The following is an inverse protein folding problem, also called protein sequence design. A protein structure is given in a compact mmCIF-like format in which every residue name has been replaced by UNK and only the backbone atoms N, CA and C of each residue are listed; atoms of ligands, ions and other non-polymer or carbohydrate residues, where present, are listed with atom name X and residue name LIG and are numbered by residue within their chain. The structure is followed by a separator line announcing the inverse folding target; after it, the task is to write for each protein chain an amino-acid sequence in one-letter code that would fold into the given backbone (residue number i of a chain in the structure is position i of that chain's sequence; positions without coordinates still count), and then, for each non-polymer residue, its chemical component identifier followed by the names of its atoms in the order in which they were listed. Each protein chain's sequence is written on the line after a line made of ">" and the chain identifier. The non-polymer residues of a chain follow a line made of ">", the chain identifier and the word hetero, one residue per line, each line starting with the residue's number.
data_IF_725702476518
#
_entry.id   IF_725702476518
#
_cell.length_a   1.000
_cell.length_b   1.000
_cell.length_c   1.000
_cell.angle_alpha   90.00
_cell.angle_beta   90.00
_cell.angle_gamma   90.00
#
_symmetry.space_group_name_H-M   'P 1'
#
loop_
_entity.id
_entity.type
_entity.pdbx_description
1 polymer ?
#
# COMPACT_ATOMS: atom_id res chain seq x y z
N UNK A 1 41.63 -5.55 -50.84
CA UNK A 1 41.85 -6.55 -49.94
C UNK A 1 42.27 -5.95 -48.56
N UNK A 2 44.01 -5.81 -48.82
CA UNK A 2 44.24 -4.34 -47.38
C UNK A 2 43.30 -3.92 -46.48
N UNK A 3 42.57 -3.23 -46.60
CA UNK A 3 41.72 -2.22 -46.46
C UNK A 3 40.70 -3.28 -45.52
N UNK A 4 40.20 -4.58 -45.85
CA UNK A 4 39.05 -5.25 -45.37
C UNK A 4 39.87 -5.95 -44.36
N UNK A 5 41.12 -6.08 -44.52
CA UNK A 5 41.99 -7.09 -43.10
C UNK A 5 42.39 -5.75 -42.14
N UNK A 6 42.41 -4.68 -42.30
CA UNK A 6 43.13 -3.54 -41.60
C UNK A 6 41.73 -3.49 -40.54
N UNK A 7 40.63 -2.99 -41.36
CA UNK A 7 38.79 -2.86 -40.48
C UNK A 7 38.88 -4.21 -39.46
N UNK A 8 39.37 -4.93 -40.16
CA UNK A 8 39.03 -6.73 -39.10
C UNK A 8 39.92 -6.47 -38.30
N UNK A 9 41.24 -6.06 -37.96
CA UNK A 9 42.02 -6.19 -37.35
C UNK A 9 41.55 -4.98 -35.86
N UNK A 10 41.34 -3.97 -36.64
CA UNK A 10 40.72 -2.81 -35.51
C UNK A 10 39.38 -3.22 -35.18
N UNK A 11 38.81 -3.85 -35.78
CA UNK A 11 37.40 -4.62 -34.78
C UNK A 11 37.51 -6.01 -34.33
N UNK A 12 38.71 -6.73 -34.33
CA UNK A 12 38.98 -7.82 -33.18
C UNK A 12 39.42 -6.52 -32.07
N UNK A 13 40.07 -6.14 -32.40
CA UNK A 13 40.97 -5.41 -31.12
C UNK A 13 40.20 -4.76 -30.27
N UNK A 14 38.91 -4.68 -30.70
CA UNK A 14 37.44 -3.70 -29.87
C UNK A 14 37.03 -4.94 -29.44
N UNK A 15 36.76 -5.77 -30.02
CA UNK A 15 35.77 -7.02 -29.34
C UNK A 15 37.12 -7.32 -27.94
N UNK A 16 38.52 -7.62 -28.47
CA UNK A 16 39.20 -8.15 -26.91
C UNK A 16 39.09 -6.67 -25.92
N UNK A 17 39.00 -5.32 -26.18
CA UNK A 17 38.67 -4.43 -25.05
C UNK A 17 37.36 -4.08 -25.06
N UNK A 18 36.46 -4.90 -25.47
CA UNK A 18 35.03 -4.72 -25.64
C UNK A 18 34.37 -3.80 -23.96
N UNK A 19 34.77 -4.19 -22.71
CA UNK A 19 34.53 -4.43 -21.62
C UNK A 19 34.71 -2.72 -21.45
N UNK A 20 35.94 -1.96 -22.05
CA UNK A 20 36.44 -1.37 -21.84
C UNK A 20 35.60 0.64 -22.36
N UNK A 21 34.84 0.16 -23.21
CA UNK A 21 34.72 0.88 -24.59
C UNK A 21 33.02 1.95 -23.98
N UNK A 22 33.72 2.89 -23.77
CA UNK A 22 32.18 3.95 -23.89
C UNK A 22 31.69 4.34 -24.61
N UNK A 23 32.09 4.87 -25.96
CA UNK A 23 31.71 5.18 -27.01
C UNK A 23 31.87 5.15 -28.14
N UNK A 24 31.47 4.60 -29.33
CA UNK A 24 32.18 4.35 -30.75
C UNK A 24 31.51 4.87 -31.43
N UNK A 25 32.57 5.42 -33.02
CA UNK A 25 31.33 6.37 -33.86
C UNK A 25 32.14 5.42 -34.89
N UNK A 26 31.53 5.20 -36.19
CA UNK A 26 31.64 5.03 -37.54
C UNK A 26 30.89 5.84 -38.52
N UNK A 27 31.91 6.45 -39.23
CA UNK A 27 31.56 7.71 -40.60
C UNK A 27 32.40 6.71 -41.56
N UNK A 28 31.20 6.36 -42.83
CA UNK A 28 32.12 5.93 -44.11
C UNK A 28 31.30 6.54 -44.76
N UNK A 29 32.20 7.73 -45.27
CA UNK A 29 32.03 8.62 -47.06
C UNK A 29 31.76 7.94 -48.07
N UNK A 30 30.84 7.72 -48.63
CA UNK A 30 30.74 7.19 -50.04
C UNK A 30 31.40 8.16 -51.18
N UNK A 31 32.57 7.99 -52.52
CA UNK A 31 32.83 9.04 -52.97
C UNK A 31 31.28 9.56 -54.16
N UNK A 32 30.12 9.10 -53.74
CA UNK A 32 28.73 9.75 -54.57
C UNK A 32 28.10 10.56 -53.46
N UNK A 33 29.01 10.72 -52.48
CA UNK A 33 29.01 11.94 -51.68
C UNK A 33 27.55 11.21 -50.24
N UNK A 34 27.36 10.25 -50.52
CA UNK A 34 26.45 9.50 -49.29
C UNK A 34 26.98 9.39 -47.96
N UNK A 35 26.94 9.25 -46.50
CA UNK A 35 27.65 9.51 -45.89
C UNK A 35 26.69 8.04 -44.97
N UNK A 36 27.54 6.96 -44.25
CA UNK A 36 26.61 5.98 -43.46
C UNK A 36 27.75 6.62 -41.90
N UNK A 37 26.33 6.68 -41.21
CA UNK A 37 27.16 7.05 -39.17
C UNK A 37 26.14 5.88 -38.57
N UNK A 38 27.43 5.64 -37.46
CA UNK A 38 26.68 4.92 -36.29
C UNK A 38 27.42 5.63 -35.26
N UNK A 39 26.61 5.39 -33.96
CA UNK A 39 27.33 5.96 -32.94
C UNK A 39 26.72 4.79 -31.69
N UNK A 40 27.48 4.28 -31.17
CA UNK A 40 27.41 3.81 -30.01
C UNK A 40 27.90 4.47 -29.00
N UNK A 41 27.01 4.46 -27.64
CA UNK A 41 27.09 5.54 -26.40
C UNK A 41 26.98 4.20 -25.49
N UNK A 42 27.75 3.70 -24.69
CA UNK A 42 27.46 3.12 -23.55
C UNK A 42 26.54 3.33 -22.31
N UNK A 43 26.28 4.66 -22.00
CA UNK A 43 25.76 5.31 -21.38
C UNK A 43 24.54 5.10 -21.50
N UNK A 44 24.21 5.71 -22.74
CA UNK A 44 22.56 5.85 -23.42
C UNK A 44 22.21 4.12 -23.41
N UNK A 45 23.37 3.22 -24.23
CA UNK A 45 22.67 2.00 -24.36
C UNK A 45 22.40 1.43 -22.83
N UNK A 46 23.20 1.68 -22.25
CA UNK A 46 22.82 0.96 -20.63
C UNK A 46 21.56 1.30 -20.09
N UNK A 47 21.45 2.78 -19.89
CA UNK A 47 19.94 3.49 -19.60
C UNK A 47 19.01 2.58 -20.66
N UNK A 48 18.99 2.43 -21.96
CA UNK A 48 17.56 1.96 -23.06
C UNK A 48 17.74 0.40 -22.35
N UNK A 49 18.54 -0.27 -22.67
CA UNK A 49 18.74 -1.67 -21.74
C UNK A 49 18.00 -1.98 -20.41
N UNK A 50 18.40 -0.58 -19.62
CA UNK A 50 17.32 -0.64 -17.95
C UNK A 50 16.25 -0.36 -18.58
N UNK A 51 15.66 0.62 -19.13
CA UNK A 51 14.51 0.83 -19.41
C UNK A 51 13.87 -0.27 -19.78
N UNK A 52 14.28 -1.12 -21.13
CA UNK A 52 13.61 -2.10 -21.73
C UNK A 52 13.52 -3.07 -20.90
N UNK A 53 14.20 -3.70 -19.76
CA UNK A 53 14.20 -4.57 -18.67
C UNK A 53 13.45 -3.70 -17.25
N UNK A 54 12.63 -2.97 -17.57
CA UNK A 54 11.75 -2.29 -16.29
C UNK A 54 10.98 -2.87 -16.00
N UNK A 55 10.73 -3.68 -14.96
CA UNK A 55 9.40 -4.89 -15.23
C UNK A 55 8.46 -4.14 -15.86
N UNK A 56 7.65 -4.79 -16.74
CA UNK A 56 6.77 -4.08 -16.74
C UNK A 56 5.45 -3.94 -15.79
N UNK A 57 4.85 -3.02 -15.27
CA UNK A 57 3.62 -3.02 -14.32
C UNK A 57 2.87 -3.85 -14.33
N UNK A 58 3.52 -4.61 -13.04
CA UNK A 58 2.80 -6.26 -13.03
C UNK A 58 0.75 -6.06 -13.02
N UNK A 59 0.05 -6.79 -13.69
CA UNK A 59 -1.41 -6.60 -13.73
C UNK A 59 -1.89 -6.29 -12.31
N UNK A 60 -1.24 -6.60 -11.31
CA UNK A 60 -1.72 -7.05 -10.02
C UNK A 60 -1.99 -5.08 -9.67
N UNK A 61 -0.66 -4.80 -9.94
CA UNK A 61 -0.20 -3.32 -9.08
C UNK A 61 -1.19 -2.19 -9.65
N UNK A 62 -1.67 -2.20 -11.03
CA UNK A 62 -2.90 -1.91 -11.28
C UNK A 62 -3.71 -1.94 -10.93
N UNK A 63 -4.44 -3.22 -10.68
CA UNK A 63 -5.67 -3.98 -9.89
C UNK A 63 -6.14 -2.78 -8.55
N UNK A 64 -4.55 -3.11 -7.97
CA UNK A 64 -4.21 -2.74 -6.46
C UNK A 64 -4.31 -0.62 -6.85
N UNK A 65 -3.57 -0.44 -7.41
CA UNK A 65 -3.65 0.99 -7.44
C UNK A 65 -5.35 1.56 -7.93
N UNK A 66 -5.79 0.80 -9.01
CA UNK A 66 -7.50 1.21 -9.45
C UNK A 66 -7.99 1.44 -8.01
N UNK A 67 -8.03 0.15 -7.41
CA UNK A 67 -8.71 0.22 -6.40
C UNK A 67 -8.42 1.06 -4.59
N UNK A 68 -7.09 1.39 -4.71
CA UNK A 68 -6.61 2.90 -3.84
C UNK A 68 -7.11 3.78 -4.53
N UNK A 69 -7.29 4.48 -5.78
CA UNK A 69 -7.89 5.56 -6.14
C UNK A 69 -9.50 5.68 -5.92
N UNK A 70 -10.28 4.49 -5.79
CA UNK A 70 -11.52 3.89 -5.59
C UNK A 70 -11.77 4.11 -4.17
N UNK A 71 -10.83 3.72 -3.11
CA UNK A 71 -10.82 4.14 -1.55
C UNK A 71 -10.73 5.26 -1.51
N UNK A 72 -10.28 6.00 -1.81
CA UNK A 72 -10.08 7.35 -1.23
C UNK A 72 -11.57 7.75 -1.73
N UNK A 73 -12.21 8.05 -2.70
CA UNK A 73 -12.98 8.57 -2.82
C UNK A 73 -14.62 7.90 -1.76
N UNK A 74 -14.30 6.41 -2.00
CA UNK A 74 -15.28 6.02 -0.97
C UNK A 74 -14.78 6.37 0.57
N UNK A 75 -13.64 6.31 1.19
CA UNK A 75 -13.40 7.05 2.75
C UNK A 75 -13.61 8.43 2.61
N UNK A 76 -13.60 9.17 2.20
CA UNK A 76 -13.76 10.77 1.97
C UNK A 76 -15.39 10.86 1.97
N UNK A 77 -16.22 9.77 1.05
CA UNK A 77 -17.86 9.97 1.16
C UNK A 77 -18.08 9.52 2.30
N UNK A 78 -17.63 8.68 3.16
CA UNK A 78 -18.10 7.86 4.34
C UNK A 78 -17.58 9.09 5.43
N UNK A 79 -16.44 9.52 5.23
CA UNK A 79 -16.22 10.27 6.29
C UNK A 79 -17.18 11.27 6.40
N UNK A 80 -17.65 12.29 5.36
CA UNK A 80 -18.53 13.44 4.98
C UNK A 80 -20.05 12.64 5.59
N UNK A 81 -20.31 11.45 5.39
CA UNK A 81 -21.66 11.15 6.01
C UNK A 81 -21.67 11.06 7.06
N UNK A 82 -20.47 10.08 7.89
CA UNK A 82 -20.74 10.10 9.00
C UNK A 82 -20.68 10.98 10.10
N UNK A 83 -19.96 12.59 9.83
CA UNK A 83 -19.61 13.39 10.13
C UNK A 83 -20.90 14.25 10.13
N UNK A 84 -21.50 14.54 8.92
CA UNK A 84 -22.78 15.35 8.96
C UNK A 84 -24.18 14.67 9.87
N UNK A 85 -23.92 13.52 9.60
CA UNK A 85 -25.49 12.68 10.49
C UNK A 85 -24.84 13.00 11.84
N UNK A 86 -23.45 12.17 12.20
CA UNK A 86 -23.30 12.37 13.65
C UNK A 86 -23.61 14.03 14.32
N UNK A 87 -23.35 15.38 13.40
CA UNK A 87 -24.10 16.62 13.92
C UNK A 87 -25.29 16.85 14.25
N UNK A 88 -26.10 15.66 13.11
CA UNK A 88 -27.40 16.45 13.31
C UNK A 88 -28.06 15.51 14.13
N UNK A 89 -27.73 14.42 14.36
CA UNK A 89 -28.14 13.07 15.62
C UNK A 89 -27.81 14.06 16.65
N UNK A 90 -26.76 14.92 16.89
CA UNK A 90 -27.04 15.78 17.99
C UNK A 90 -25.26 14.62 18.88
N UNK A 91 -24.75 13.40 18.22
CA UNK A 91 -24.01 12.66 18.57
C UNK A 91 -22.50 12.97 18.31
N UNK A 92 -21.93 14.49 18.87
CA UNK A 92 -20.89 15.15 18.69
C UNK A 92 -20.13 14.06 19.09
N UNK A 93 -19.99 13.33 19.98
CA UNK A 93 -18.63 12.30 20.47
C UNK A 93 -18.09 11.89 19.13
N UNK A 94 -19.11 11.25 18.11
CA UNK A 94 -18.99 10.52 17.14
C UNK A 94 -17.76 11.50 16.22
N UNK A 95 -17.97 13.14 16.33
CA UNK A 95 -17.24 13.59 15.67
C UNK A 95 -15.63 13.40 15.23
N UNK A 96 -15.37 13.66 15.92
CA UNK A 96 -13.80 13.44 16.08
C UNK A 96 -13.64 12.01 16.09
N UNK A 97 -14.31 11.15 16.55
CA UNK A 97 -13.49 9.75 16.11
C UNK A 97 -13.77 9.46 14.57
N UNK A 98 -14.79 9.60 13.93
CA UNK A 98 -15.09 9.04 12.81
C UNK A 98 -13.93 10.40 11.92
N UNK A 99 -13.65 11.23 12.35
CA UNK A 99 -12.72 12.15 11.76
C UNK A 99 -11.58 11.63 11.68
N UNK A 100 -11.02 11.28 12.56
CA UNK A 100 -9.43 10.33 12.95
C UNK A 100 -9.80 9.26 11.96
N UNK A 101 -10.32 8.21 12.08
CA UNK A 101 -10.42 6.93 12.19
C UNK A 101 -9.99 6.95 10.50
N UNK A 102 -11.57 7.93 9.23
CA UNK A 102 -11.32 7.95 8.03
C UNK A 102 -10.58 8.92 7.31
N UNK A 103 -9.85 10.14 8.12
CA UNK A 103 -8.73 10.61 7.55
C UNK A 103 -7.38 9.63 7.63
N UNK A 104 -7.49 8.75 8.54
CA UNK A 104 -6.23 7.74 8.39
C UNK A 104 -6.51 6.81 7.21
N UNK A 105 -7.47 6.66 6.81
CA UNK A 105 -8.14 5.78 5.87
C UNK A 105 -7.61 5.97 4.61
N UNK A 106 -7.97 7.50 4.11
CA UNK A 106 -7.68 8.31 3.23
C UNK A 106 -5.96 8.49 2.89
N UNK A 107 -5.39 8.63 3.99
CA UNK A 107 -4.15 8.64 3.79
C UNK A 107 -3.45 7.67 3.57
N UNK A 108 -4.15 6.65 4.09
CA UNK A 108 -3.44 4.73 3.95
C UNK A 108 -3.89 4.62 2.43
N UNK A 109 -4.75 5.01 1.66
CA UNK A 109 -5.37 4.71 0.06
C UNK A 109 -4.19 5.30 -0.55
N UNK A 110 -4.21 6.98 -0.16
CA UNK A 110 -3.26 7.75 -0.92
C UNK A 110 -1.97 7.21 -1.15
N UNK A 111 -1.07 7.37 0.31
CA UNK A 111 0.24 6.54 -0.36
C UNK A 111 0.28 5.49 -0.65
N UNK A 112 -0.85 4.35 -0.92
CA UNK A 112 -0.69 3.04 -1.72
C UNK A 112 -1.12 3.12 -2.72
N UNK A 113 -1.79 4.40 -3.19
CA UNK A 113 -1.76 4.69 -4.63
C UNK A 113 -0.74 5.19 -5.28
N UNK A 114 -0.18 5.94 -4.29
CA UNK A 114 1.18 6.65 -4.64
C UNK A 114 2.41 5.53 -4.95
N UNK A 115 2.30 4.40 -3.88
CA UNK A 115 3.29 3.20 -4.09
C UNK A 115 3.14 2.70 -5.10
N UNK A 116 2.09 2.25 -5.93
CA UNK A 116 1.63 1.64 -6.85
C UNK A 116 1.98 2.25 -7.99
N UNK A 117 1.61 3.58 -7.88
CA UNK A 117 1.88 4.21 -9.10
C UNK A 117 3.34 4.86 -9.35
N UNK A 118 4.20 4.42 -8.58
CA UNK A 118 5.62 4.70 -8.77
C UNK A 118 6.28 3.69 -9.23
N UNK A 119 7.70 3.71 -10.21
CA UNK A 119 8.17 2.77 -10.97
C UNK A 119 8.48 2.50 -9.62
N UNK A 120 9.37 0.77 -10.34
CA UNK A 120 10.06 -0.16 -9.43
C UNK A 120 11.16 0.42 -8.60
N UNK A 121 12.12 0.99 -9.88
CA UNK A 121 13.21 1.83 -9.15
C UNK A 121 13.29 3.34 -8.81
N UNK A 122 12.03 3.82 -9.07
CA UNK A 122 12.19 4.84 -8.40
C UNK A 122 12.55 5.13 -6.32
N UNK A 123 13.18 5.52 -6.53
CA UNK A 123 13.40 6.02 -4.51
C UNK A 123 12.93 6.29 -3.85
N UNK A 124 11.48 6.94 -4.62
CA UNK A 124 10.95 7.27 -3.70
C UNK A 124 9.74 6.43 -3.31
N UNK A 125 9.84 5.32 -3.65
CA UNK A 125 8.82 4.38 -3.56
C UNK A 125 8.82 3.73 -2.60
N UNK A 126 10.42 3.18 -1.87
CA UNK A 126 10.76 2.66 -0.48
C UNK A 126 9.98 4.16 0.57
N UNK A 127 9.93 4.96 0.75
CA UNK A 127 9.63 6.22 1.29
C UNK A 127 8.07 5.78 1.40
N UNK A 128 7.01 6.19 0.62
CA UNK A 128 5.71 5.72 0.11
C UNK A 128 5.54 3.95 0.85
N UNK A 129 6.18 3.32 0.66
CA UNK A 129 6.09 1.82 1.11
C UNK A 129 6.30 2.11 3.19
N UNK A 130 7.52 2.48 2.86
CA UNK A 130 7.63 2.22 4.84
C UNK A 130 6.46 3.47 6.09
N UNK A 131 6.10 4.39 4.88
CA UNK A 131 4.59 5.29 4.83
C UNK A 131 3.61 4.19 5.13
N UNK A 132 2.94 3.78 4.24
CA UNK A 132 1.77 3.12 4.06
C UNK A 132 1.96 1.84 5.05
N UNK A 133 2.88 1.81 5.19
CA UNK A 133 3.20 0.06 6.04
C UNK A 133 2.89 1.26 7.75
N UNK A 134 3.26 1.98 7.88
CA UNK A 134 2.34 2.73 9.45
C UNK A 134 1.36 3.19 9.54
N UNK A 135 0.95 3.59 8.18
CA UNK A 135 -0.47 3.82 8.11
C UNK A 135 -1.74 2.76 8.05
N UNK A 136 -1.09 1.67 7.56
CA UNK A 136 -1.70 0.00 7.71
C UNK A 136 -2.00 0.27 9.48
N UNK A 137 -1.47 0.07 10.24
CA UNK A 137 -1.23 0.03 11.74
C UNK A 137 -2.38 0.86 12.21
N UNK A 138 -2.10 2.70 11.99
CA UNK A 138 -2.67 3.27 12.19
C UNK A 138 -4.43 3.37 11.90
N UNK A 139 -4.70 2.88 10.89
CA UNK A 139 -5.34 2.89 10.13
C UNK A 139 -6.79 1.99 10.79
N UNK A 140 -6.00 0.28 11.26
CA UNK A 140 -6.43 -0.06 11.79
C UNK A 140 -6.97 -0.33 13.46
N UNK A 141 -6.17 0.78 14.41
CA UNK A 141 -6.38 1.42 15.13
C UNK A 141 -7.24 2.28 15.39
N UNK A 142 -7.22 3.35 14.13
CA UNK A 142 -8.30 3.91 14.29
C UNK A 142 -9.75 3.57 13.55
N UNK A 143 -9.85 2.44 13.05
CA UNK A 143 -11.19 2.34 12.33
C UNK A 143 -12.18 1.63 13.75
N UNK A 144 -11.48 1.74 14.70
CA UNK A 144 -12.13 0.44 16.03
C UNK A 144 -12.37 1.87 17.00
N UNK A 145 -12.04 2.71 16.58
CA UNK A 145 -12.24 4.34 17.59
C UNK A 145 -13.27 4.28 18.41
N UNK A 146 -14.46 4.60 17.75
CA UNK A 146 -15.73 4.28 17.81
C UNK A 146 -16.15 3.44 18.76
N UNK A 147 -15.87 2.40 18.45
CA UNK A 147 -16.10 1.35 18.80
C UNK A 147 -16.00 1.17 20.86
N UNK A 148 -14.71 1.45 20.96
CA UNK A 148 -13.70 1.55 22.49
C UNK A 148 -14.55 2.54 23.08
N UNK A 149 -14.51 3.90 22.29
CA UNK A 149 -14.73 5.18 23.26
C UNK A 149 -15.98 5.65 23.59
N UNK A 150 -16.84 5.21 22.61
CA UNK A 150 -18.04 5.32 22.22
C UNK A 150 -19.28 4.19 22.79
N UNK A 151 -19.08 3.19 22.14
CA UNK A 151 -20.63 2.31 21.65
C UNK A 151 -19.87 1.34 23.16
N UNK A 152 -18.85 1.16 23.91
CA UNK A 152 -18.61 0.19 24.62
C UNK A 152 -18.40 1.08 26.52
N UNK A 153 -18.84 0.76 27.57
CA UNK A 153 -18.99 1.47 29.18
C UNK A 153 -17.57 1.76 29.30
N UNK A 154 -17.30 2.67 29.92
CA UNK A 154 -15.94 3.20 30.38
C UNK A 154 -14.83 2.09 30.39
N UNK A 155 -15.43 1.11 31.09
CA UNK A 155 -14.22 -0.07 31.98
C UNK A 155 -13.90 -0.75 31.28
N UNK A 156 -14.72 -1.77 29.81
CA UNK A 156 -14.22 -2.35 29.59
C UNK A 156 -13.41 -1.71 27.63
N UNK A 157 -13.89 -0.26 27.69
CA UNK A 157 -13.80 0.30 26.58
C UNK A 157 -12.40 1.29 26.67
N UNK A 158 -11.71 1.56 28.15
CA UNK A 158 -10.59 1.98 28.09
C UNK A 158 -9.31 0.61 28.07
N UNK A 159 -9.68 -0.24 28.70
CA UNK A 159 -8.81 -1.85 28.66
C UNK A 159 -8.66 -2.21 27.42
N UNK A 160 -9.68 -2.11 26.52
CA UNK A 160 -9.45 -2.94 25.34
C UNK A 160 -8.98 -1.83 24.27
N UNK A 161 -8.84 -0.57 24.81
CA UNK A 161 -8.23 0.48 23.72
C UNK A 161 -6.96 0.54 24.24
N UNK A 162 -6.60 0.30 25.56
CA UNK A 162 -5.54 -0.38 26.03
C UNK A 162 -4.45 -1.07 25.14
N UNK A 163 -5.14 -1.86 25.37
CA UNK A 163 -4.89 -3.01 24.28
C UNK A 163 -4.70 -2.70 22.56
N UNK A 164 -5.42 -2.28 22.21
CA UNK A 164 -5.25 -1.92 20.72
C UNK A 164 -3.88 -1.03 20.38
N UNK A 165 -3.59 0.42 21.39
CA UNK A 165 -2.34 0.72 21.15
C UNK A 165 -1.28 0.12 21.64
N UNK A 166 -1.16 -1.18 22.71
CA UNK A 166 -0.15 -1.99 22.64
C UNK A 166 -0.19 -2.60 21.09
N UNK A 167 -0.49 -3.30 20.80
CA UNK A 167 -0.40 -4.08 19.57
C UNK A 167 -0.61 -3.40 18.38
N UNK A 168 -0.63 -1.91 18.32
CA UNK A 168 -0.45 -0.92 17.38
C UNK A 168 1.16 -0.61 17.31
N UNK A 169 1.76 -0.27 18.75
CA UNK A 169 3.00 -0.06 18.71
C UNK A 169 3.97 -1.15 19.00
N UNK A 170 3.39 -2.41 19.32
CA UNK A 170 4.33 -3.77 18.71
C UNK A 170 4.08 -4.14 17.27
N UNK A 171 3.20 -3.99 16.58
CA UNK A 171 3.09 -4.23 15.09
C UNK A 171 4.14 -2.99 14.54
N UNK A 172 4.31 -1.92 14.74
CA UNK A 172 4.58 -1.23 13.72
C UNK A 172 6.70 -1.31 14.56
N UNK A 173 6.61 -1.86 15.78
CA UNK A 173 8.18 -2.15 15.74
C UNK A 173 8.77 -3.28 15.69
N UNK A 174 8.10 -4.40 15.34
CA UNK A 174 8.02 -5.69 14.93
C UNK A 174 8.04 -5.61 13.41
N UNK A 175 7.73 -4.75 12.71
CA UNK A 175 7.58 -4.20 11.31
C UNK A 175 9.03 -3.56 10.88
N UNK A 176 9.25 -2.43 12.02
CA UNK A 176 10.31 -1.61 11.66
C UNK A 176 11.67 -2.87 12.08
N UNK A 177 12.16 -3.64 12.75
CA UNK A 177 13.05 -4.44 12.45
C UNK A 177 13.53 -5.31 11.12
N UNK A 178 12.20 -5.54 10.19
CA UNK A 178 12.56 -5.74 8.85
C UNK A 178 13.06 -7.27 8.71
N UNK A 179 13.04 -7.73 9.27
CA UNK A 179 13.30 -9.45 9.71
C UNK A 179 12.01 -10.01 9.25
N UNK A 180 12.41 -11.19 9.06
CA UNK A 180 11.60 -12.35 8.36
C UNK A 180 10.49 -12.68 9.59
N UNK A 181 11.41 -12.38 10.74
CA UNK A 181 10.38 -13.04 12.19
C UNK A 181 9.70 -11.78 12.11
N UNK A 182 10.23 -10.78 12.47
CA UNK A 182 9.45 -9.58 12.63
C UNK A 182 8.29 -9.17 11.52
N UNK A 183 8.64 -9.34 10.42
CA UNK A 183 7.22 -9.03 9.58
C UNK A 183 6.22 -10.20 9.87
N UNK A 184 6.61 -11.32 10.13
CA UNK A 184 5.32 -12.36 10.74
C UNK A 184 4.92 -11.71 11.84
N UNK A 185 5.43 -11.26 12.93
CA UNK A 185 5.26 -10.59 14.31
C UNK A 185 3.99 -9.39 13.88
N UNK A 186 4.52 -8.78 13.33
CA UNK A 186 3.91 -7.02 12.78
C UNK A 186 2.48 -7.66 12.11
N UNK A 187 2.62 -8.91 11.23
CA UNK A 187 1.04 -9.29 10.65
C UNK A 187 0.38 -9.59 11.84
N UNK A 188 0.55 -10.49 12.81
CA UNK A 188 0.31 -11.18 13.72
C UNK A 188 -0.70 -10.22 14.73
N UNK A 189 0.01 -9.18 14.87
CA UNK A 189 -0.29 -8.03 15.45
C UNK A 189 -1.49 -7.05 15.14
N UNK A 190 -1.20 -7.09 13.57
CA UNK A 190 -2.09 -6.60 13.32
C UNK A 190 -3.52 -6.92 13.05
N UNK A 191 -3.59 -9.15 13.03
CA UNK A 191 -4.38 -9.58 13.31
C UNK A 191 -5.16 -9.37 14.38
N UNK A 192 -4.60 -9.66 15.13
CA UNK A 192 -4.64 -9.28 16.28
C UNK A 192 -5.37 -8.27 16.88
N UNK A 193 -5.30 -7.10 16.45
CA UNK A 193 -6.06 -6.07 16.51
C UNK A 193 -7.05 -5.94 15.65
N UNK A 194 -7.17 -6.44 14.80
CA UNK A 194 -8.77 -6.95 13.78
C UNK A 194 -9.42 -7.58 15.17
N UNK A 195 -9.28 -8.60 15.37
CA UNK A 195 -10.11 -9.49 16.49
C UNK A 195 -10.36 -8.79 17.74
N UNK A 196 -9.70 -7.85 18.32
CA UNK A 196 -10.00 -7.61 19.92
C UNK A 196 -11.59 -6.76 19.51
N UNK A 197 -11.51 -6.39 18.29
CA UNK A 197 -12.90 -5.37 18.28
C UNK A 197 -14.03 -6.59 17.83
N UNK A 198 -13.99 -8.20 18.08
CA UNK A 198 -14.78 -9.04 18.13
C UNK A 198 -15.09 -9.23 19.76
N UNK A 199 -13.93 -9.04 20.32
CA UNK A 199 -13.66 -9.31 21.87
C UNK A 199 -14.54 -8.27 22.35
N UNK A 200 -14.91 -6.97 22.01
CA UNK A 200 -15.35 -5.95 21.99
C UNK A 200 -17.16 -6.45 22.28
N UNK A 201 -17.60 -7.17 21.36
CA UNK A 201 -18.94 -7.66 20.84
C UNK A 201 -19.94 -7.86 22.36
N UNK A 202 -19.21 -8.48 23.09
CA UNK A 202 -20.19 -9.23 24.41
C UNK A 202 -20.46 -7.89 25.13
N UNK A 203 -19.56 -6.88 25.04
CA UNK A 203 -19.45 -5.71 26.14
C UNK A 203 -20.78 -4.51 25.31
N UNK A 204 -21.26 -4.66 24.40
CA UNK A 204 -21.97 -3.57 23.60
C UNK A 204 -23.31 -3.93 24.37
N UNK A 205 -24.20 -2.97 24.50
CA UNK A 205 -25.81 -2.76 25.06
C UNK A 205 -26.26 -3.64 24.01
N UNK A 206 -27.60 -3.48 25.42
CA UNK A 206 -28.74 -5.00 24.44
C UNK A 206 -29.04 -4.11 23.11
N UNK A 207 -29.42 -2.83 23.28
CA UNK A 207 -29.90 -2.29 21.67
C UNK A 207 -28.84 -2.41 20.83
N UNK A 208 -28.06 -2.90 20.34
CA UNK A 208 -27.26 -3.20 18.79
C UNK A 208 -28.06 -4.39 18.89
N UNK A 209 -28.47 -4.77 18.00
CA UNK A 209 -29.23 -5.76 17.14
C UNK A 209 -27.95 -6.84 16.45
N UNK A 210 -28.46 -8.13 16.16
CA UNK A 210 -27.99 -9.30 15.82
C UNK A 210 -26.80 -8.95 14.25
N UNK A 211 -27.62 -7.74 13.48
CA UNK A 211 -26.89 -7.48 12.10
C UNK A 211 -25.59 -6.83 12.75
N UNK A 212 -25.70 -5.80 13.53
CA UNK A 212 -24.41 -4.60 13.69
C UNK A 212 -23.39 -5.56 14.03
N UNK A 213 -23.95 -6.29 15.58
CA UNK A 213 -22.76 -7.47 15.85
C UNK A 213 -22.20 -8.23 14.64
N UNK A 214 -22.87 -8.66 13.60
CA UNK A 214 -22.39 -9.17 12.12
C UNK A 214 -21.33 -8.72 11.83
N UNK A 215 -21.93 -7.44 11.25
CA UNK A 215 -20.83 -6.68 10.65
C UNK A 215 -19.65 -6.04 11.24
N UNK A 216 -19.03 -6.06 12.49
CA UNK A 216 -17.85 -5.92 13.17
C UNK A 216 -16.91 -7.33 12.95
N UNK A 217 -17.95 -8.64 13.22
CA UNK A 217 -17.36 -9.97 12.60
C UNK A 217 -16.80 -9.85 11.66
N UNK A 218 -18.19 -9.40 10.43
CA UNK A 218 -17.36 -9.34 8.79
C UNK A 218 -16.04 -8.26 9.03
N UNK A 219 -15.79 -7.61 9.31
CA UNK A 219 -15.28 -6.58 9.23
C UNK A 219 -13.57 -7.31 9.51
N UNK A 220 -13.65 -7.68 10.74
CA UNK A 220 -12.23 -7.75 12.06
C UNK A 220 -12.10 -9.22 10.93
N UNK A 221 -12.49 -10.26 10.03
CA UNK A 221 -12.45 -11.58 9.07
C UNK A 221 -11.61 -10.79 7.92
N UNK A 222 -12.36 -9.67 7.63
CA UNK A 222 -11.68 -8.89 6.38
C UNK A 222 -10.37 -8.10 6.35
N UNK A 223 -10.45 -7.39 7.34
CA UNK A 223 -9.11 -7.05 7.30
C UNK A 223 -8.40 -7.71 7.67
N UNK A 224 -8.47 -9.09 8.38
CA UNK A 224 -7.58 -10.45 8.69
C UNK A 224 -6.95 -10.62 7.58
N UNK A 225 -7.81 -11.25 6.15
CA UNK A 225 -7.17 -11.08 4.53
C UNK A 225 -6.50 -9.98 4.49
N UNK A 226 -7.04 -8.83 4.52
CA UNK A 226 -6.25 -7.54 4.13
C UNK A 226 -4.88 -7.67 4.31
N UNK A 227 -4.62 -7.75 5.81
CA UNK A 227 -3.54 -7.52 6.42
C UNK A 227 -2.53 -9.02 6.29
N UNK A 228 -3.16 -10.59 6.35
CA UNK A 228 -2.26 -11.05 5.47
C UNK A 228 -1.30 -11.11 3.92
N UNK A 229 -2.52 -10.32 3.17
CA UNK A 229 -2.15 -10.01 1.63
C UNK A 229 -1.17 -9.27 1.71
N UNK A 230 -1.17 -7.68 2.85
CA UNK A 230 -0.18 -6.80 2.67
C UNK A 230 1.31 -7.51 2.96
N UNK A 231 1.10 -8.26 3.96
CA UNK A 231 2.77 -8.93 5.04
C UNK A 231 3.00 -10.10 4.00
N UNK A 232 2.04 -11.00 3.21
CA UNK A 232 2.59 -12.00 2.37
C UNK A 232 3.57 -10.94 0.72
N UNK A 233 2.68 -9.79 0.79
CA UNK A 233 3.76 -9.21 -0.32
C UNK A 233 5.55 -8.62 -0.25
N UNK A 234 6.28 -9.15 -1.05
CA UNK A 234 7.36 -8.81 -0.78
C UNK A 234 7.91 -7.78 -2.01
N UNK A 235 8.38 -6.78 -1.29
CA UNK A 235 8.83 -5.28 -1.52
C UNK A 235 10.08 -5.31 -2.46
N UNK A 236 10.94 -6.60 -2.53
CA UNK A 236 11.87 -6.76 -3.41
C UNK A 236 11.17 -7.04 -4.42
N UNK A 237 10.33 -7.80 -4.25
CA UNK A 237 10.08 -8.68 -5.98
C UNK A 237 9.16 -8.09 -6.81
N UNK A 238 8.26 -6.85 -5.88
CA UNK A 238 7.10 -6.01 -6.29
C UNK A 238 5.42 -7.22 -6.76
N UNK A 239 5.77 -8.06 -6.46
CA UNK A 239 4.68 -9.16 -6.44
C UNK A 239 3.29 -8.96 -5.18
N UNK A 240 2.60 -8.19 -5.07
CA UNK A 240 1.31 -8.03 -4.34
C UNK A 240 0.52 -8.81 -4.63
N UNK A 241 -0.31 -9.79 -3.84
CA UNK A 241 -1.45 -9.80 -4.47
C UNK A 241 -2.80 -8.82 -4.97
N UNK A 242 -3.41 -9.88 -5.76
CA UNK A 242 -4.32 -9.05 -6.95
C UNK A 242 -5.08 -8.49 -5.76
N UNK A 243 -6.02 -7.60 -6.25
CA UNK A 243 -7.13 -7.02 -5.66
C UNK A 243 -6.90 -7.17 -3.85
N UNK A 244 -5.90 -6.82 -3.28
CA UNK A 244 -5.91 -7.36 -2.14
C UNK A 244 -6.43 -6.18 -1.08
N UNK A 245 -6.57 -4.77 -1.62
CA UNK A 245 -7.20 -3.67 -1.39
C UNK A 245 -8.70 -3.85 -1.54
N UNK A 246 -9.56 -4.52 -1.97
CA UNK A 246 -10.72 -5.10 -2.02
C UNK A 246 -11.03 -5.57 -0.73
N UNK A 247 -10.30 -6.34 -0.26
CA UNK A 247 -10.68 -6.23 1.36
C UNK A 247 -10.84 -5.32 2.23
N UNK A 248 -10.01 -4.20 2.53
CA UNK A 248 -10.17 -3.25 3.15
C UNK A 248 -10.91 -2.43 2.74
N UNK A 249 -11.91 -2.47 1.25
CA UNK A 249 -12.71 -1.70 0.99
C UNK A 249 -14.30 -2.35 1.35
N UNK A 250 -14.32 -3.18 1.19
CA UNK A 250 -15.18 -4.26 2.32
C UNK A 250 -15.67 -3.63 3.61
N UNK A 251 -14.31 -4.29 4.54
CA UNK A 251 -14.23 -3.93 5.44
C UNK A 251 -14.70 -2.69 6.31
N UNK A 252 -14.18 -1.41 5.19
CA UNK A 252 -14.57 0.05 5.41
C UNK A 252 -16.29 -0.15 4.99
N UNK A 253 -17.00 -0.37 4.33
CA UNK A 253 -18.53 -0.29 4.14
C UNK A 253 -19.03 -1.13 5.45
N UNK A 254 -18.55 -2.12 5.95
CA UNK A 254 -19.00 -2.66 7.13
C UNK A 254 -19.01 -1.87 8.32
N UNK A 255 -18.03 -1.26 8.66
CA UNK A 255 -17.84 -0.68 9.69
C UNK A 255 -18.74 0.76 9.50
N UNK A 256 -18.66 1.57 8.17
CA UNK A 256 -19.17 2.47 7.98
C UNK A 256 -20.56 1.96 8.25
N UNK A 257 -21.29 1.29 7.87
CA UNK A 257 -22.94 1.04 7.96
C UNK A 257 -23.28 0.52 9.68
N UNK A 258 -21.77 0.04 10.29
CA UNK A 258 -21.99 -0.35 11.54
C UNK A 258 -22.27 1.42 12.52
N UNK A 259 -21.45 2.45 11.70
CA UNK A 259 -21.71 3.49 12.85
C UNK A 259 -22.77 4.57 12.35
N UNK A 260 -23.18 3.88 10.92
CA UNK A 260 -24.43 4.91 10.54
C UNK A 260 -25.44 4.31 11.30
N UNK A 261 -25.80 3.15 11.50
CA UNK A 261 -26.67 2.50 11.91
C UNK A 261 -26.61 3.12 13.50
N UNK A 262 -25.99 2.81 14.17
CA UNK A 262 -25.55 3.20 15.66
C UNK A 262 -25.90 5.06 15.08
N UNK A 263 -25.85 5.66 14.56
CA UNK A 263 -25.73 6.97 14.47
C UNK A 263 -27.98 7.31 14.41
N UNK A 264 -27.99 6.65 13.36
CA UNK A 264 -29.45 6.54 13.61
C UNK A 264 -30.51 5.99 14.34
N UNK A 265 -29.75 5.35 15.33
CA UNK A 265 -30.89 4.72 16.50
C UNK A 265 -30.89 5.38 17.70
#
# INVERSE_FOLDING_TARGET
>A
MKILDEIREIFNLILEHSEDVSRMRFEARMKNGSSFRYSFDRQKWERELQKENLPRRETNQLINAILDVLGIGIAVAILVILVVFAAVSGKTEGILYYSISWALAILYYLFSALYNFLSPVHTAREFFFKFRSILLFLTLSGFFLPLYLIYLPANPGTGLMGGVLLLCVAGLYFNGLNTRGGRRMAAISGILLSWLSVIAIPFLSASFSLFEKMLVIFAAVLLSFWITAAFQSDHSTSKEPPAMNLFLLFASLCLFWFNLLWIGA
#
